data_IF_319613641419
#
_entry.id   IF_319613641419
#
_cell.length_a   1.000
_cell.length_b   1.000
_cell.length_c   1.000
_cell.angle_alpha   90.00
_cell.angle_beta   90.00
_cell.angle_gamma   90.00
#
_symmetry.space_group_name_H-M   'P 1'
#
loop_
_entity.id
_entity.type
_entity.pdbx_description
1 polymer ?
#
# COMPACT_ATOMS: atom_id res chain seq x y z
N UNK A 1 11.37 -9.81 21.03
CA UNK A 1 11.53 -9.07 20.55
C UNK A 1 10.32 -8.35 20.31
N UNK A 2 10.23 -7.30 20.70
CA UNK A 2 8.85 -6.74 20.71
C UNK A 2 8.15 -5.87 19.63
N UNK A 3 7.06 -6.43 18.97
CA UNK A 3 5.95 -5.92 17.90
C UNK A 3 5.51 -5.11 18.61
N UNK A 4 5.70 -3.77 18.41
CA UNK A 4 4.50 -2.66 18.67
C UNK A 4 3.66 -2.56 16.89
N UNK A 5 3.07 -3.24 17.16
CA UNK A 5 1.90 -2.47 16.13
C UNK A 5 2.09 -0.97 16.24
N UNK A 6 2.24 -0.43 15.01
CA UNK A 6 2.15 1.00 15.03
C UNK A 6 0.46 1.37 15.23
N UNK A 7 0.46 2.29 15.98
CA UNK A 7 -0.88 2.63 16.36
C UNK A 7 -2.07 3.12 15.22
N UNK A 8 -1.34 2.98 14.21
CA UNK A 8 -2.31 3.17 12.72
C UNK A 8 -2.17 2.33 12.45
N UNK A 9 -2.21 1.18 12.63
CA UNK A 9 -2.53 -0.35 12.10
C UNK A 9 -4.02 -0.59 12.88
N UNK A 10 -3.55 -0.51 14.07
CA UNK A 10 -4.85 -0.96 15.15
C UNK A 10 -6.16 0.38 15.30
N UNK A 11 -5.48 1.58 15.28
CA UNK A 11 -6.47 2.83 14.79
C UNK A 11 -7.31 2.46 13.25
N UNK A 12 -6.62 1.88 12.50
CA UNK A 12 -7.07 1.61 11.44
C UNK A 12 -8.40 0.11 11.13
N UNK A 13 -7.66 -0.55 11.79
CA UNK A 13 -8.54 -1.98 12.19
C UNK A 13 -9.30 -1.88 13.10
N UNK A 14 -9.49 -0.76 13.77
CA UNK A 14 -11.01 -0.46 14.87
C UNK A 14 -12.30 0.03 13.96
N UNK A 15 -12.83 -0.74 13.22
CA UNK A 15 -14.04 -0.79 13.10
C UNK A 15 -14.89 -0.03 14.23
N UNK A 16 -14.45 0.54 15.39
CA UNK A 16 -15.70 0.75 16.25
C UNK A 16 -16.87 2.10 15.34
N UNK A 17 -17.99 1.72 15.41
CA UNK A 17 -19.02 2.55 15.12
C UNK A 17 -18.80 3.40 15.71
N UNK A 18 -18.93 4.52 15.61
CA UNK A 18 -18.99 6.22 15.90
C UNK A 18 -19.79 6.78 15.92
N UNK A 19 -20.96 6.49 16.60
CA UNK A 19 -22.24 7.03 16.54
C UNK A 19 -22.57 8.42 16.87
N UNK A 20 -21.38 8.90 17.26
CA UNK A 20 -21.23 10.31 17.20
C UNK A 20 -21.20 11.17 16.32
N UNK A 21 -20.86 10.62 15.07
CA UNK A 21 -20.80 11.47 13.90
C UNK A 21 -22.44 10.99 12.96
N UNK A 22 -22.79 11.91 12.65
CA UNK A 22 -24.27 12.23 11.85
C UNK A 22 -24.28 12.43 10.49
N UNK A 23 -25.12 13.02 9.57
CA UNK A 23 -24.96 13.30 8.00
C UNK A 23 -23.82 13.09 7.47
N UNK A 24 -23.39 14.21 6.79
CA UNK A 24 -22.20 14.46 5.61
C UNK A 24 -21.08 14.15 6.07
N UNK A 25 -20.75 14.37 7.19
CA UNK A 25 -19.57 14.45 8.14
C UNK A 25 -19.11 12.62 8.50
N UNK A 26 -20.08 11.89 9.01
CA UNK A 26 -19.79 10.77 8.49
C UNK A 26 -19.64 9.89 7.55
N UNK A 27 -20.54 10.09 6.22
CA UNK A 27 -19.97 10.23 5.01
C UNK A 27 -18.83 10.39 4.36
N UNK A 28 -18.56 11.13 4.53
CA UNK A 28 -16.89 11.73 4.56
C UNK A 28 -16.20 10.93 4.87
N UNK A 29 -16.26 10.33 6.05
CA UNK A 29 -15.06 10.11 6.90
C UNK A 29 -15.57 8.53 6.80
N UNK A 30 -16.38 8.14 6.17
CA UNK A 30 -16.25 6.48 5.63
C UNK A 30 -16.04 6.52 4.16
N UNK A 31 -16.18 7.45 3.58
CA UNK A 31 -15.49 7.67 2.05
C UNK A 31 -13.75 7.57 2.10
N UNK A 32 -13.42 8.43 2.84
CA UNK A 32 -11.99 8.33 3.38
C UNK A 32 -11.53 7.00 3.86
N UNK A 33 -12.02 6.76 4.46
CA UNK A 33 -11.79 5.17 5.31
C UNK A 33 -11.78 4.42 4.13
N UNK A 34 -13.06 3.92 3.54
CA UNK A 34 -12.93 3.01 2.16
C UNK A 34 -12.10 3.17 0.99
N UNK A 35 -11.53 4.76 0.92
CA UNK A 35 -10.74 5.16 0.18
C UNK A 35 -9.09 4.60 0.57
N UNK A 36 -8.92 4.63 1.50
CA UNK A 36 -7.76 4.45 1.95
C UNK A 36 -7.36 2.96 2.18
N UNK A 37 -8.63 1.77 2.26
CA UNK A 37 -8.15 0.54 1.72
C UNK A 37 -8.20 0.57 0.82
N UNK A 38 -9.07 1.06 -0.51
CA UNK A 38 -8.86 0.74 -1.32
C UNK A 38 -7.70 0.99 -2.54
N UNK A 39 -7.31 1.71 -1.85
CA UNK A 39 -5.46 3.01 -2.50
C UNK A 39 -4.51 1.78 -1.82
N UNK A 40 -5.16 1.34 -0.69
CA UNK A 40 -3.94 0.10 -0.39
C UNK A 40 -4.07 -1.24 -0.93
N UNK A 41 -5.12 -1.54 -1.47
CA UNK A 41 -5.08 -2.58 -2.36
C UNK A 41 -4.83 -2.47 -4.02
N UNK A 42 -4.38 -1.55 -3.95
CA UNK A 42 -3.85 -1.18 -6.04
C UNK A 42 -2.37 -0.21 -5.60
N UNK A 43 -2.02 -0.10 -4.34
CA UNK A 43 -0.71 0.32 -3.70
C UNK A 43 0.61 -0.44 -5.23
N UNK A 44 0.34 -2.07 -4.57
CA UNK A 44 1.05 -2.83 -5.83
C UNK A 44 0.98 -2.78 -7.11
N UNK A 45 0.07 -2.58 -7.91
CA UNK A 45 -0.03 -2.25 -9.01
C UNK A 45 0.13 -0.66 -9.74
N UNK A 46 0.25 -0.01 -8.64
CA UNK A 46 0.81 1.84 -8.80
C UNK A 46 2.29 1.71 -9.31
N UNK A 47 2.50 0.75 -7.63
CA UNK A 47 4.37 0.94 -8.12
C UNK A 47 4.82 0.58 -8.66
N UNK A 48 4.08 -0.91 -9.34
CA UNK A 48 4.91 -2.05 -10.42
C UNK A 48 4.93 -1.35 -11.76
N UNK A 49 3.93 -0.69 -11.81
CA UNK A 49 3.94 -0.05 -13.00
C UNK A 49 4.56 1.39 -13.00
N UNK A 50 4.82 1.99 -12.31
CA UNK A 50 5.53 3.13 -12.16
C UNK A 50 7.10 2.45 -12.41
N UNK A 51 7.48 1.51 -11.72
CA UNK A 51 9.17 0.60 -11.84
C UNK A 51 8.74 0.45 -13.36
N UNK A 52 7.77 -0.40 -13.77
CA UNK A 52 8.13 -0.77 -15.62
C UNK A 52 8.15 0.24 -16.66
N UNK A 53 7.69 1.68 -16.53
CA UNK A 53 7.93 2.86 -16.72
C UNK A 53 9.40 3.17 -16.55
N UNK A 54 9.94 3.37 -15.08
CA UNK A 54 11.34 3.81 -14.82
C UNK A 54 12.63 2.87 -15.15
N UNK A 55 12.16 1.49 -15.34
CA UNK A 55 13.13 0.73 -16.08
C UNK A 55 13.51 0.78 -17.26
N UNK A 56 14.62 1.73 -17.85
CA UNK A 56 15.50 1.11 -18.89
C UNK A 56 15.33 -0.38 -19.78
N UNK A 57 15.35 -0.37 -20.99
CA UNK A 57 15.13 -1.75 -22.10
C UNK A 57 16.44 -2.21 -21.69
N UNK A 58 17.57 -1.56 -21.72
CA UNK A 58 18.89 -2.14 -21.21
C UNK A 58 19.24 -3.43 -20.22
N UNK A 59 18.18 -2.62 -19.09
CA UNK A 59 18.30 -3.35 -18.02
C UNK A 59 19.44 -1.90 -17.23
N UNK A 60 19.92 -2.61 -16.03
CA UNK A 60 20.91 -1.84 -15.10
C UNK A 60 21.82 -2.70 -14.63
N UNK A 61 23.00 -2.46 -14.45
CA UNK A 61 24.34 -3.49 -13.90
C UNK A 61 24.46 -4.58 -14.89
N UNK A 62 23.59 -4.97 -15.72
CA UNK A 62 24.54 -6.05 -16.58
C UNK A 62 23.22 -7.47 -16.08
N UNK A 63 21.85 -6.72 -15.53
CA UNK A 63 20.58 -7.62 -14.90
C UNK A 63 19.61 -6.92 -16.08
N UNK A 64 19.30 -8.04 -16.80
CA UNK A 64 18.04 -8.21 -17.61
C UNK A 64 16.73 -7.33 -17.36
N UNK A 65 16.20 -6.68 -18.00
CA UNK A 65 14.67 -5.89 -17.94
C UNK A 65 14.15 -6.69 -17.06
N UNK A 66 13.48 -7.60 -17.39
CA UNK A 66 12.54 -9.14 -16.52
C UNK A 66 12.97 -9.38 -15.38
N UNK A 67 14.52 -9.38 -14.86
CA UNK A 67 14.97 -10.00 -13.72
C UNK A 67 14.99 -8.76 -13.03
N UNK A 68 15.36 -7.80 -13.34
CA UNK A 68 15.13 -6.39 -12.46
C UNK A 68 13.64 -5.86 -11.95
N UNK A 69 12.48 -5.98 -12.97
CA UNK A 69 11.07 -6.27 -12.46
C UNK A 69 10.75 -6.88 -11.51
N UNK A 70 11.34 -8.40 -11.78
CA UNK A 70 11.43 -9.00 -10.83
C UNK A 70 11.59 -8.96 -9.51
N UNK A 71 12.95 -8.23 -9.11
CA UNK A 71 13.71 -7.96 -8.11
C UNK A 71 12.58 -6.80 -7.64
N UNK A 72 12.28 -6.07 -8.35
CA UNK A 72 11.29 -4.79 -7.85
C UNK A 72 10.13 -5.16 -7.33
N UNK A 73 9.61 -5.93 -8.12
CA UNK A 73 8.00 -6.90 -7.46
C UNK A 73 8.61 -7.39 -5.89
N UNK A 74 9.22 -7.90 -5.93
CA UNK A 74 9.54 -8.87 -4.23
C UNK A 74 9.72 -7.53 -3.61
N UNK A 75 10.36 -6.60 -3.60
CA UNK A 75 10.60 -6.07 -2.97
C UNK A 75 9.74 -5.43 -2.32
N UNK A 76 8.91 -4.86 -3.72
CA UNK A 76 7.27 -4.33 -2.84
C UNK A 76 6.71 -5.06 -2.08
N UNK A 77 6.28 -6.25 -2.40
CA UNK A 77 5.91 -7.42 -1.54
C UNK A 77 6.55 -7.52 -0.36
N UNK A 78 7.58 -7.44 -0.38
CA UNK A 78 8.19 -7.59 1.00
C UNK A 78 7.90 -6.59 1.86
N UNK A 79 8.03 -5.30 1.50
CA UNK A 79 7.67 -4.11 1.81
C UNK A 79 6.00 -4.21 2.27
N UNK A 80 5.22 -4.54 1.51
CA UNK A 80 4.31 -4.58 1.94
C UNK A 80 3.40 -5.47 2.51
N UNK A 81 4.20 -6.69 3.28
CA UNK A 81 3.98 -7.92 4.59
C UNK A 81 4.62 -7.05 5.35
N UNK A 82 5.60 -6.00 5.28
CA UNK A 82 6.58 -5.93 6.35
C UNK A 82 5.52 -4.42 6.78
N UNK A 83 4.54 -4.11 6.26
CA UNK A 83 4.41 -2.49 6.41
C UNK A 83 2.81 -3.39 6.96
N UNK A 84 2.50 -4.41 7.15
CA UNK A 84 0.86 -4.85 7.40
C UNK A 84 0.81 -5.27 9.14
#
# INVERSE_FOLDING_TARGET
>A
MSQRPLSLDAYLLDSKPRPRLSGARRALVEFLWFGIKEARACLFAGLFFLAVFGVPRAGILGIPRYDLLLLIALAIQAWMVWAK
#
